data_IF_133287023986
#
_entry.id   IF_133287023986
#
_cell.length_a   1.000
_cell.length_b   1.000
_cell.length_c   1.000
_cell.angle_alpha   90.00
_cell.angle_beta   90.00
_cell.angle_gamma   90.00
#
_symmetry.space_group_name_H-M   'P 1'
#
loop_
_entity.id
_entity.type
_entity.pdbx_description
1 polymer ?
#
# COMPACT_ATOMS: atom_id res chain seq x y z
N UNK A 1 24.21 -7.27 -2.37
CA UNK A 1 23.31 -5.80 -1.42
C UNK A 1 22.75 -5.25 -2.34
N UNK A 2 23.47 -4.19 -3.69
CA UNK A 2 22.49 -3.54 -4.85
C UNK A 2 21.40 -4.42 -4.91
N UNK A 3 21.25 -5.68 -5.38
CA UNK A 3 20.87 -6.37 -6.01
C UNK A 3 19.66 -6.94 -4.94
N UNK A 4 19.60 -7.02 -3.94
CA UNK A 4 18.71 -7.12 -2.88
C UNK A 4 17.45 -5.97 -2.64
N UNK A 5 17.68 -4.70 -2.97
CA UNK A 5 16.83 -3.86 -2.99
C UNK A 5 16.00 -3.94 -4.01
N UNK A 6 16.93 -3.39 -5.04
CA UNK A 6 16.05 -4.01 -6.98
C UNK A 6 15.45 -4.64 -7.03
N UNK A 7 15.68 -5.73 -6.25
CA UNK A 7 14.37 -6.84 -6.15
C UNK A 7 13.47 -6.52 -5.16
N UNK A 8 13.36 -6.20 -4.06
CA UNK A 8 12.32 -5.26 -3.16
C UNK A 8 11.28 -4.35 -3.71
N UNK A 9 11.93 -3.55 -4.75
CA UNK A 9 10.83 -2.27 -5.48
C UNK A 9 10.63 -2.91 -6.37
N UNK A 10 11.31 -4.24 -6.90
CA UNK A 10 10.65 -5.02 -8.21
C UNK A 10 9.21 -6.07 -7.81
N UNK A 11 9.59 -6.40 -6.31
CA UNK A 11 8.21 -6.98 -6.31
C UNK A 11 7.14 -6.80 -5.32
N UNK A 12 7.39 -5.33 -4.96
CA UNK A 12 6.70 -4.33 -4.60
C UNK A 12 5.72 -4.26 -5.97
N UNK A 13 6.73 -3.56 -6.94
CA UNK A 13 5.56 -3.34 -8.21
C UNK A 13 4.90 -4.64 -8.73
N UNK A 14 5.75 -5.85 -8.75
CA UNK A 14 4.95 -7.38 -9.23
C UNK A 14 3.85 -7.18 -8.32
N UNK A 15 3.57 -7.27 -7.01
CA UNK A 15 2.92 -7.09 -5.75
C UNK A 15 1.57 -6.04 -6.68
N UNK A 16 2.00 -5.03 -6.47
CA UNK A 16 1.09 -4.11 -6.56
C UNK A 16 0.06 -4.31 -7.83
N UNK A 17 0.64 -4.70 -8.91
CA UNK A 17 0.33 -5.04 -10.49
C UNK A 17 -0.91 -6.19 -10.01
N UNK A 18 -0.03 -6.83 -9.82
CA UNK A 18 -1.07 -7.94 -9.24
C UNK A 18 -2.07 -8.06 -8.86
N UNK A 19 -2.21 -7.45 -7.05
CA UNK A 19 -3.31 -7.34 -6.88
C UNK A 19 -4.19 -6.05 -7.31
N UNK A 20 -3.79 -5.07 -8.06
CA UNK A 20 -4.75 -4.29 -9.39
C UNK A 20 -5.66 -5.40 -10.23
N UNK A 21 -4.45 -5.99 -11.06
CA UNK A 21 -5.18 -7.08 -11.80
C UNK A 21 -6.54 -7.62 -11.07
N UNK A 22 -5.90 -8.27 -10.56
CA UNK A 22 -6.63 -9.74 -9.14
C UNK A 22 -7.82 -8.82 -8.91
N UNK A 23 -8.00 -7.67 -8.34
CA UNK A 23 -9.02 -6.82 -7.79
C UNK A 23 -10.12 -6.24 -9.03
N UNK A 24 -9.45 -6.14 -10.33
CA UNK A 24 -10.24 -5.60 -11.45
C UNK A 24 -10.87 -6.50 -11.74
N UNK A 25 -10.42 -8.41 -11.86
CA UNK A 25 -10.73 -9.28 -12.47
C UNK A 25 -12.40 -10.21 -10.99
N UNK A 26 -11.74 -9.87 -10.42
CA UNK A 26 -12.80 -9.73 -9.05
C UNK A 26 -14.22 -8.91 -9.49
N UNK A 27 -14.20 -7.58 -9.52
CA UNK A 27 -14.89 -6.95 -10.67
C UNK A 27 -15.49 -7.37 -12.11
N UNK A 28 -15.13 -7.97 -12.40
CA UNK A 28 -15.28 -8.59 -14.01
C UNK A 28 -16.31 -9.64 -13.84
N UNK A 29 -16.22 -10.51 -12.88
CA UNK A 29 -16.99 -11.46 -12.27
C UNK A 29 -18.73 -11.37 -12.63
N UNK A 30 -19.35 -12.10 -13.58
CA UNK A 30 -20.53 -11.44 -13.49
C UNK A 30 -21.31 -12.58 -11.89
N UNK A 31 -21.64 -11.79 -11.22
CA UNK A 31 -22.40 -12.83 -9.92
C UNK A 31 -21.92 -11.54 -8.47
N UNK A 32 -20.97 -10.94 -8.82
CA UNK A 32 -20.70 -10.16 -7.38
C UNK A 32 -21.06 -9.44 -7.12
N UNK A 33 -22.18 -8.66 -8.13
CA UNK A 33 -22.87 -7.72 -8.20
C UNK A 33 -22.53 -6.27 -7.15
N UNK A 34 -21.28 -5.75 -7.40
CA UNK A 34 -20.39 -4.19 -7.07
C UNK A 34 -20.52 -4.21 -8.06
N UNK A 35 -20.92 -3.12 -8.19
CA UNK A 35 -20.70 -1.82 -9.45
C UNK A 35 -19.70 -0.90 -8.99
N UNK A 36 -18.44 -0.95 -9.83
CA UNK A 36 -17.68 0.19 -9.41
C UNK A 36 -17.64 1.34 -9.98
N UNK A 37 -18.80 1.45 -11.04
CA UNK A 37 -19.28 2.57 -11.93
C UNK A 37 -19.82 3.76 -10.29
N UNK A 38 -19.65 3.62 -9.48
CA UNK A 38 -20.50 5.10 -8.82
C UNK A 38 -18.82 5.00 -7.47
N UNK A 39 -17.84 4.69 -7.88
CA UNK A 39 -16.88 5.02 -6.85
C UNK A 39 -16.22 6.32 -7.04
N UNK A 40 -16.29 7.34 -6.36
CA UNK A 40 -15.51 8.39 -6.06
C UNK A 40 -13.76 8.53 -7.00
N UNK A 41 -13.26 7.15 -6.06
CA UNK A 41 -12.05 6.94 -6.42
C UNK A 41 -11.70 6.01 -7.52
N UNK A 42 -11.18 5.92 -8.85
CA UNK A 42 -10.97 4.89 -9.80
C UNK A 42 -10.14 4.07 -9.27
N UNK A 43 -10.26 2.33 -9.01
CA UNK A 43 -8.94 1.53 -8.06
C UNK A 43 -8.07 1.78 -8.43
N UNK A 44 -7.51 2.22 -10.21
CA UNK A 44 -5.96 2.84 -10.42
C UNK A 44 -5.68 3.42 -9.50
N UNK A 45 -6.31 5.06 -9.59
CA UNK A 45 -5.83 5.74 -8.76
C UNK A 45 -5.31 5.67 -7.38
N UNK A 46 -6.33 4.81 -6.38
CA UNK A 46 -5.96 4.26 -4.90
C UNK A 46 -4.78 3.35 -4.78
N UNK A 47 -4.61 2.44 -6.06
CA UNK A 47 -3.58 1.67 -5.89
C UNK A 47 -2.55 2.38 -6.50
N UNK A 48 -2.52 3.55 -7.22
CA UNK A 48 -0.94 3.98 -7.19
C UNK A 48 -0.88 5.40 -6.46
N UNK A 49 -2.05 5.53 -5.74
CA UNK A 49 -1.92 6.42 -4.55
C UNK A 49 -0.54 5.66 -2.85
N UNK A 50 -1.25 4.48 -2.65
CA UNK A 50 -0.37 3.61 -2.05
C UNK A 50 0.89 3.02 -2.35
N UNK A 51 0.98 2.76 -3.58
CA UNK A 51 2.40 2.53 -4.27
C UNK A 51 3.04 2.94 -4.31
N UNK A 52 2.96 4.83 -4.32
CA UNK A 52 4.05 5.76 -4.30
C UNK A 52 3.94 5.59 -2.73
N UNK A 53 3.16 6.09 -2.16
CA UNK A 53 3.68 5.98 -0.78
C UNK A 53 4.69 4.91 -0.18
N UNK A 54 4.71 3.79 -0.44
CA UNK A 54 5.02 2.62 -0.58
C UNK A 54 6.42 2.23 -0.80
N UNK A 55 6.57 3.18 -1.89
CA UNK A 55 8.29 3.31 -2.80
C UNK A 55 8.64 4.16 -2.32
N UNK A 56 7.82 5.43 -1.76
CA UNK A 56 8.78 6.28 -1.13
C UNK A 56 9.20 5.47 0.58
N UNK A 57 8.60 5.07 1.34
CA UNK A 57 8.80 4.11 2.85
C UNK A 57 9.88 3.19 2.64
N UNK A 58 10.31 2.51 1.33
CA UNK A 58 10.83 1.63 1.06
C UNK A 58 12.06 2.25 0.79
N UNK A 59 12.35 3.22 0.32
CA UNK A 59 13.35 3.95 -0.47
C UNK A 59 13.51 4.73 0.76
N UNK A 60 13.65 5.36 2.23
CA UNK A 60 13.75 5.79 2.71
C UNK A 60 14.25 4.96 3.89
N UNK A 61 13.77 3.71 4.45
CA UNK A 61 13.89 2.87 4.66
C UNK A 61 15.62 2.07 4.49
N UNK A 62 16.05 2.17 2.79
CA UNK A 62 17.03 1.68 2.93
C UNK A 62 18.33 2.69 2.57
N UNK A 63 17.46 4.03 2.82
CA UNK A 63 18.67 5.09 2.77
C UNK A 63 19.20 4.95 4.59
N UNK A 64 18.03 4.88 5.53
CA UNK A 64 18.70 4.94 6.25
C UNK A 64 19.47 3.33 6.89
N UNK A 65 18.91 2.37 6.14
CA UNK A 65 19.44 1.31 6.79
C UNK A 65 21.22 1.58 6.07
N UNK A 66 21.60 2.01 5.53
CA UNK A 66 22.90 2.25 5.40
C UNK A 66 24.01 2.51 6.22
N UNK A 67 22.89 3.68 7.08
CA UNK A 67 23.14 4.65 7.98
C UNK A 67 23.33 4.44 9.66
N UNK A 68 22.79 4.00 9.60
CA UNK A 68 21.83 3.45 11.43
C UNK A 68 20.61 2.30 10.86
N UNK A 69 21.20 0.63 11.16
CA UNK A 69 20.32 -0.03 10.72
C UNK A 69 19.36 -0.54 12.58
N UNK A 70 19.96 0.10 13.81
CA UNK A 70 19.04 0.50 15.02
C UNK A 70 18.08 0.64 15.18
N UNK A 71 18.36 2.41 14.05
CA UNK A 71 17.03 3.02 13.50
C UNK A 71 15.86 2.56 12.49
N UNK A 72 15.91 1.57 12.36
CA UNK A 72 15.02 1.29 11.20
C UNK A 72 13.50 1.02 11.59
N UNK A 73 13.47 0.20 12.80
CA UNK A 73 12.24 0.05 13.33
C UNK A 73 11.06 0.92 13.75
N UNK A 74 12.14 2.17 14.19
CA UNK A 74 11.35 3.45 14.73
C UNK A 74 10.83 4.16 12.91
N UNK A 75 12.00 4.28 12.42
CA UNK A 75 11.60 5.23 10.77
C UNK A 75 10.04 4.48 10.46
N UNK A 76 10.28 2.97 10.13
CA UNK A 76 9.48 2.34 9.69
C UNK A 76 7.61 2.56 10.71
N UNK A 77 7.93 2.76 12.06
CA UNK A 77 6.89 2.68 12.31
C UNK A 77 6.23 4.25 12.31
N UNK A 78 7.41 5.33 12.31
CA UNK A 78 6.80 6.79 11.77
C UNK A 78 6.28 7.07 10.83
N UNK A 79 7.22 6.58 9.46
CA UNK A 79 6.65 6.36 8.40
C UNK A 79 5.09 6.17 8.14
N UNK A 80 4.99 4.74 8.27
CA UNK A 80 3.43 3.94 8.49
C UNK A 80 2.68 5.06 9.12
N UNK A 81 3.05 5.61 10.52
CA UNK A 81 2.03 6.38 11.07
C UNK A 81 1.84 7.75 10.14
N UNK A 82 2.86 8.11 9.75
CA UNK A 82 2.12 9.29 8.63
C UNK A 82 1.70 8.88 7.21
N UNK A 83 2.20 7.77 6.74
CA UNK A 83 0.97 7.23 6.14
C UNK A 83 -0.70 7.00 6.36
N UNK A 84 -0.77 6.41 7.14
CA UNK A 84 -2.26 6.05 7.85
C UNK A 84 -2.61 7.66 7.83
N UNK A 85 -1.96 8.84 8.37
CA UNK A 85 -2.59 9.83 8.31
C UNK A 85 -2.84 10.81 7.20
N UNK A 86 -2.13 10.68 6.13
CA UNK A 86 -1.71 11.01 4.96
C UNK A 86 -3.03 10.28 4.01
N UNK A 87 -3.33 8.65 3.98
CA UNK A 87 -4.43 7.60 3.60
C UNK A 87 -5.74 8.54 4.30
N UNK A 88 -5.81 8.64 5.87
CA UNK A 88 -6.56 9.03 6.15
C UNK A 88 -7.57 10.80 5.36
N UNK A 89 -6.45 11.22 5.43
CA UNK A 89 -6.96 12.78 4.68
C UNK A 89 -7.22 12.33 3.27
N UNK A 90 -6.33 11.68 2.43
CA UNK A 90 -6.88 11.28 0.82
C UNK A 90 -8.14 10.69 1.31
N UNK A 91 -8.43 9.72 1.59
CA UNK A 91 -9.38 9.00 2.03
C UNK A 91 -10.64 9.24 2.80
N UNK A 92 -10.47 10.63 3.30
CA UNK A 92 -11.72 11.79 4.09
C UNK A 92 -13.34 11.83 3.46
N UNK A 93 -12.93 11.90 1.84
CA UNK A 93 -14.11 12.27 0.98
C UNK A 93 -14.66 10.22 0.84
N UNK A 94 -13.82 9.28 0.82
CA UNK A 94 -14.43 7.59 0.91
C UNK A 94 -15.08 7.72 2.26
N UNK A 95 -14.45 7.82 3.31
CA UNK A 95 -14.64 7.31 4.86
C UNK A 95 -15.59 8.19 5.12
N UNK A 96 -16.17 9.71 5.69
CA UNK A 96 -17.02 10.00 5.60
C UNK A 96 -18.37 9.70 4.52
N UNK A 97 -18.28 8.78 3.87
CA UNK A 97 -19.86 9.25 2.88
C UNK A 97 -20.94 8.89 3.29
N UNK A 98 -21.79 8.93 4.17
CA UNK A 98 -22.83 8.59 5.00
C UNK A 98 -23.69 7.11 4.60
N UNK A 99 -23.85 7.69 3.17
CA UNK A 99 -25.13 6.13 2.84
C UNK A 99 -24.65 5.38 1.33
N UNK A 100 -24.65 4.39 0.77
CA UNK A 100 -24.59 3.67 0.37
C UNK A 100 -23.16 3.02 -0.21
N UNK A 101 -21.99 3.20 -0.32
CA UNK A 101 -21.23 2.75 -0.52
C UNK A 101 -19.59 2.05 0.20
N UNK A 102 -20.34 1.32 1.43
CA UNK A 102 -19.41 0.72 2.63
C UNK A 102 -18.36 -0.24 1.74
N UNK A 103 -19.31 -0.62 0.45
CA UNK A 103 -17.76 -1.26 -0.34
C UNK A 103 -16.75 -1.18 -0.69
N UNK A 104 -16.65 0.63 -1.27
CA UNK A 104 -15.62 1.15 -2.02
C UNK A 104 -14.58 1.63 -0.72
N UNK A 105 -15.62 1.96 0.67
CA UNK A 105 -14.48 1.86 2.09
C UNK A 105 -13.49 0.71 2.55
N UNK A 106 -14.14 -0.65 1.94
CA UNK A 106 -13.45 -1.82 2.44
C UNK A 106 -12.25 -2.15 1.63
N UNK A 107 -12.83 -1.74 0.50
CA UNK A 107 -11.40 -2.13 -0.87
C UNK A 107 -10.71 -0.73 -0.39
N UNK A 108 -10.91 0.18 -0.32
CA UNK A 108 -9.83 1.38 0.19
C UNK A 108 -8.75 0.78 1.48
N UNK A 109 -9.67 0.27 2.57
CA UNK A 109 -8.75 0.09 3.94
C UNK A 109 -8.19 -1.49 3.82
N UNK A 110 -8.80 -2.39 2.49
CA UNK A 110 -7.96 -3.87 2.10
C UNK A 110 -6.72 -3.16 1.69
N UNK A 111 -6.97 -2.56 0.10
CA UNK A 111 -5.70 -2.22 0.00
C UNK A 111 -4.74 -1.42 1.05
N UNK A 112 -5.00 -0.50 1.60
CA UNK A 112 -4.13 -0.28 2.37
C UNK A 112 -3.25 -1.31 3.40
N UNK A 113 -4.05 -2.27 4.34
CA UNK A 113 -3.39 -3.29 4.87
C UNK A 113 -2.42 -4.32 3.37
N UNK A 114 -2.65 -4.36 2.56
CA UNK A 114 -1.82 -5.23 1.14
C UNK A 114 -0.21 -4.32 1.02
N UNK A 115 -0.56 -3.59 1.44
CA UNK A 115 0.66 -2.51 1.05
C UNK A 115 1.40 -2.30 2.48
N UNK A 116 0.60 -2.22 3.28
CA UNK A 116 1.11 -2.42 4.63
C UNK A 116 2.01 -3.65 4.93
N UNK A 117 1.16 -5.16 5.00
CA UNK A 117 1.97 -6.30 4.91
C UNK A 117 3.25 -6.16 4.33
N UNK A 118 3.50 -5.54 2.67
CA UNK A 118 4.67 -6.30 2.46
C UNK A 118 5.44 -4.73 3.03
N UNK A 119 5.20 -3.57 2.97
CA UNK A 119 6.43 -2.62 4.07
C UNK A 119 6.66 -3.11 5.20
N UNK A 120 5.77 -3.95 5.83
CA UNK A 120 5.96 -4.96 7.16
C UNK A 120 6.89 -5.72 7.03
N UNK A 121 7.40 -6.71 5.68
CA UNK A 121 7.94 -7.83 5.57
C UNK A 121 9.05 -7.31 4.85
N UNK A 122 9.17 -6.52 4.64
CA UNK A 122 10.69 -6.15 4.27
C UNK A 122 11.19 -5.34 5.08
N UNK A 123 10.84 -4.66 5.90
CA UNK A 123 11.23 -3.81 7.08
C UNK A 123 12.06 -5.11 8.13
N UNK A 124 10.97 -5.89 8.34
CA UNK A 124 11.76 -7.37 8.94
C UNK A 124 12.30 -8.17 8.40
N UNK A 125 12.83 -8.20 6.62
CA UNK A 125 13.79 -9.00 6.01
C UNK A 125 15.06 -8.01 6.27
N UNK A 126 15.01 -6.23 6.25
CA UNK A 126 16.26 -5.45 6.34
C UNK A 126 16.86 -5.61 7.53
N UNK A 127 15.54 -5.54 8.77
CA UNK A 127 16.26 -5.29 10.27
C UNK A 127 16.62 -7.63 10.27
N UNK A 128 16.41 -8.24 10.32
CA UNK A 128 17.16 -9.26 10.27
C UNK A 128 18.19 -9.81 9.46
N UNK A 129 18.73 -9.23 8.55
CA UNK A 129 19.84 -9.31 7.79
C UNK A 129 20.70 -8.86 8.29
N UNK A 130 21.84 -9.74 9.07
CA UNK A 130 22.76 -9.13 9.82
C UNK A 130 24.28 -8.81 9.14
#
# INVERSE_FOLDING_TARGET
MKKDFISAFLLLTVFAVLSLVLNILLYLIPGIGISTADFIYPLPVTYLFFYGCSFVILGLLIFVYYKSKEQLGYLFLLLTAAKMAIAYAFGSSVINMQEGNSTEKINFFVIFILFLIIEAYYTARLLNKK
#
